data_IF_489661921521
#
_entry.id   IF_489661921521
#
_cell.length_a   1.000
_cell.length_b   1.000
_cell.length_c   1.000
_cell.angle_alpha   90.00
_cell.angle_beta   90.00
_cell.angle_gamma   90.00
#
_symmetry.space_group_name_H-M   'P 1'
#
loop_
_entity.id
_entity.type
_entity.pdbx_description
1 polymer ?
#
# COMPACT_ATOMS: atom_id res chain seq x y z
N UNK A 1 -23.33 7.05 7.25
CA UNK A 1 -22.26 6.61 6.30
C UNK A 1 -20.75 6.56 6.81
N UNK A 2 -19.64 6.44 7.50
CA UNK A 2 -18.35 6.60 7.82
C UNK A 2 -17.64 6.22 6.72
N UNK A 3 -17.39 7.10 5.60
CA UNK A 3 -16.30 7.20 4.94
C UNK A 3 -14.79 7.48 6.17
N UNK A 4 -14.15 6.06 5.92
CA UNK A 4 -12.84 5.91 6.67
C UNK A 4 -11.86 6.80 6.25
N UNK A 5 -11.33 7.69 6.51
CA UNK A 5 -10.11 9.03 5.92
C UNK A 5 -9.46 7.78 6.12
N UNK A 6 -9.23 7.64 4.99
CA UNK A 6 -7.29 6.87 4.26
C UNK A 6 -6.15 8.14 5.27
N UNK A 7 -5.22 7.61 5.64
CA UNK A 7 -4.48 8.87 6.60
C UNK A 7 -4.05 9.56 5.45
N UNK A 8 -4.12 11.06 5.85
CA UNK A 8 -3.46 12.51 4.66
C UNK A 8 -2.23 12.01 4.42
N UNK A 9 -1.35 11.04 5.08
CA UNK A 9 0.10 10.65 4.91
C UNK A 9 0.62 9.90 3.69
N UNK A 10 -0.36 9.63 2.30
CA UNK A 10 -0.16 9.13 1.63
C UNK A 10 1.56 10.12 0.79
N UNK A 11 1.34 11.52 1.03
CA UNK A 11 2.47 11.77 0.69
C UNK A 11 4.14 11.46 1.06
N UNK A 12 3.62 11.70 2.40
CA UNK A 12 4.92 11.08 3.23
C UNK A 12 5.12 9.81 3.43
N UNK A 13 4.59 8.56 3.08
CA UNK A 13 4.66 7.17 2.70
C UNK A 13 5.69 6.95 1.67
N UNK A 14 5.52 7.72 0.15
CA UNK A 14 5.81 8.16 -1.03
C UNK A 14 7.32 8.38 -0.67
N UNK A 15 7.56 9.73 0.15
CA UNK A 15 9.14 10.20 0.45
C UNK A 15 9.57 9.13 1.08
N UNK A 16 9.13 8.26 2.14
CA UNK A 16 9.74 7.05 2.71
C UNK A 16 9.79 6.08 2.35
N UNK A 17 9.82 5.97 0.37
CA UNK A 17 9.64 4.84 0.06
C UNK A 17 11.19 4.08 0.09
N UNK A 18 11.08 2.33 0.07
CA UNK A 18 11.88 1.53 -0.39
C UNK A 18 12.16 1.78 -1.51
N UNK A 19 13.40 1.53 -2.38
CA UNK A 19 13.97 1.32 -3.01
C UNK A 19 13.10 0.67 -4.13
N UNK A 20 12.73 1.60 -5.25
CA UNK A 20 11.70 1.38 -6.52
C UNK A 20 11.29 -0.04 -6.75
N UNK A 21 12.66 -0.60 -7.11
CA UNK A 21 12.76 -2.40 -7.62
C UNK A 21 12.33 -3.27 -5.92
N UNK A 22 12.52 -3.20 -4.87
CA UNK A 22 12.09 -3.65 -3.80
C UNK A 22 10.97 -4.23 -3.92
N UNK A 23 10.91 -5.81 -3.64
CA UNK A 23 9.42 -6.65 -3.38
C UNK A 23 9.52 -6.84 -1.75
N UNK A 24 8.53 -6.36 -1.80
CA UNK A 24 8.16 -6.09 0.13
C UNK A 24 7.83 -7.42 0.79
N UNK A 25 7.44 -8.00 1.89
CA UNK A 25 6.72 -8.79 2.50
C UNK A 25 5.56 -8.28 3.01
N UNK A 26 4.67 -8.89 3.49
CA UNK A 26 3.34 -8.31 3.87
C UNK A 26 3.60 -7.39 5.55
N UNK A 27 5.08 -8.26 6.37
CA UNK A 27 5.37 -7.26 7.28
C UNK A 27 5.78 -6.12 7.20
N UNK A 28 7.20 -5.95 5.95
CA UNK A 28 7.67 -4.87 5.47
C UNK A 28 6.83 -3.79 5.28
N UNK A 29 5.92 -4.13 4.02
CA UNK A 29 4.93 -3.03 3.71
C UNK A 29 3.93 -2.77 5.13
N UNK A 30 4.00 -3.10 5.75
CA UNK A 30 3.10 -2.87 6.81
C UNK A 30 3.93 -1.77 8.00
N UNK A 31 5.24 -1.83 7.76
CA UNK A 31 6.49 -1.21 8.30
C UNK A 31 6.20 0.18 7.61
N UNK A 32 5.91 0.00 6.55
CA UNK A 32 6.42 0.94 5.55
C UNK A 32 4.93 2.17 5.65
N UNK A 33 4.24 1.39 5.59
CA UNK A 33 2.44 2.16 5.61
C UNK A 33 2.52 2.23 7.30
N UNK A 34 2.91 1.93 7.98
CA UNK A 34 3.13 2.48 9.44
C UNK A 34 2.07 1.66 9.78
N UNK A 35 0.88 0.65 9.73
CA UNK A 35 -0.30 -0.45 10.04
C UNK A 35 0.25 -1.55 10.50
N UNK A 36 -0.85 -2.07 11.04
CA UNK A 36 -0.67 -4.08 11.25
C UNK A 36 -0.43 -4.47 10.17
N UNK A 37 -0.09 -6.03 10.15
CA UNK A 37 -0.08 -6.73 8.87
C UNK A 37 -1.82 -7.31 9.16
N UNK A 38 -2.54 -7.47 10.01
CA UNK A 38 -4.13 -7.52 9.75
C UNK A 38 -4.51 -6.73 8.85
N UNK A 39 -4.24 -5.18 8.93
CA UNK A 39 -4.74 -4.41 7.84
C UNK A 39 -4.43 -4.26 6.74
N UNK A 40 -2.73 -4.71 6.45
CA UNK A 40 -2.51 -5.31 4.88
C UNK A 40 -3.62 -6.22 4.52
N UNK A 41 -3.47 -7.51 5.01
CA UNK A 41 -4.75 -8.54 4.31
C UNK A 41 -6.49 -7.65 4.18
N UNK A 42 -6.44 -6.74 4.89
CA UNK A 42 -7.93 -5.87 4.51
C UNK A 42 -7.49 -5.03 3.58
N UNK A 43 -6.94 -4.54 3.11
CA UNK A 43 -6.40 -3.68 2.41
C UNK A 43 -6.74 -4.21 0.76
N UNK A 44 -7.93 -3.57 0.45
CA UNK A 44 -8.87 -4.16 -1.22
C UNK A 44 -8.20 -3.04 -1.79
N UNK A 45 -7.77 -4.25 -3.03
CA UNK A 45 -6.82 -3.57 -4.23
C UNK A 45 -5.67 -2.84 -3.97
N UNK A 46 -4.91 -3.57 -2.89
CA UNK A 46 -3.47 -2.85 -2.74
C UNK A 46 -2.31 -3.95 -3.71
N UNK A 47 -1.81 -3.92 -4.48
CA UNK A 47 -1.62 -4.91 -5.87
C UNK A 47 -0.37 -5.49 -4.99
N UNK A 48 -0.65 -7.14 -5.26
CA UNK A 48 0.50 -7.92 -4.74
C UNK A 48 0.93 -9.02 -5.55
N UNK A 49 2.03 -9.84 -5.40
CA UNK A 49 2.26 -10.81 -6.16
C UNK A 49 2.18 -12.30 -5.46
N UNK A 50 1.91 -13.03 -5.44
CA UNK A 50 2.20 -14.60 -5.24
C UNK A 50 3.21 -15.59 -5.79
N UNK A 51 4.04 -15.88 -4.63
CA UNK A 51 5.76 -16.08 -5.11
C UNK A 51 5.46 -17.57 -4.18
N UNK A 52 5.45 -18.80 -4.91
CA UNK A 52 5.44 -20.16 -4.79
C UNK A 52 4.41 -20.56 -3.98
N UNK A 53 3.32 -20.38 -4.53
CA UNK A 53 1.56 -20.83 -3.86
C UNK A 53 0.69 -19.25 -3.30
N UNK A 54 -0.23 -20.16 -2.70
CA UNK A 54 -1.73 -18.80 -2.34
C UNK A 54 -1.16 -18.23 -0.98
N UNK A 55 0.34 -18.49 0.07
CA UNK A 55 -0.01 -17.62 1.12
C UNK A 55 1.36 -17.03 1.35
N UNK A 56 2.08 -16.56 -0.14
CA UNK A 56 3.56 -16.26 -0.06
C UNK A 56 2.92 -14.93 -1.15
N UNK A 57 2.16 -14.20 -0.28
CA UNK A 57 1.87 -12.21 -0.88
C UNK A 57 3.59 -11.39 -0.69
N UNK A 58 4.00 -11.39 -1.96
CA UNK A 58 4.75 -10.13 -2.21
C UNK A 58 4.53 -8.87 -3.16
N UNK A 59 4.97 -7.92 -2.28
CA UNK A 59 4.21 -6.30 -2.78
C UNK A 59 5.61 -5.35 -3.19
N UNK A 60 5.42 -5.61 -4.93
CA UNK A 60 6.80 -4.80 -5.35
C UNK A 60 6.21 -3.70 -5.24
N UNK A 61 7.48 -2.46 -4.68
CA UNK A 61 6.93 -0.87 -4.30
C UNK A 61 6.60 -0.20 -5.66
N UNK A 62 6.96 -0.54 -6.47
CA UNK A 62 6.41 0.26 -7.61
C UNK A 62 4.83 0.27 -7.77
N UNK A 63 4.07 -0.76 -7.82
CA UNK A 63 3.04 -1.68 -7.78
C UNK A 63 2.32 -0.54 -6.76
N UNK A 64 2.68 -0.80 -5.56
CA UNK A 64 1.87 -0.37 -4.44
C UNK A 64 2.30 1.12 -4.19
N UNK A 65 3.43 2.03 -4.58
CA UNK A 65 3.35 3.65 -5.03
C UNK A 65 2.10 4.02 -6.13
N UNK A 66 2.07 3.45 -7.27
CA UNK A 66 1.41 3.77 -7.90
C UNK A 66 -0.22 3.40 -7.49
N UNK A 67 -0.64 3.08 -6.84
CA UNK A 67 -1.61 2.29 -6.16
C UNK A 67 -1.97 3.43 -5.59
N UNK A 68 -1.26 3.92 -4.56
CA UNK A 68 -1.02 4.89 -3.62
C UNK A 68 -1.60 6.53 -4.25
N UNK A 69 -0.49 6.71 -5.19
CA UNK A 69 -0.42 7.80 -6.26
C UNK A 69 -2.25 7.80 -6.68
N UNK A 70 -2.84 6.70 -7.22
CA UNK A 70 -4.03 6.48 -8.04
C UNK A 70 -5.11 6.84 -6.32
N UNK A 71 -5.34 6.62 -5.47
CA UNK A 71 -5.88 6.78 -4.51
C UNK A 71 -5.87 8.28 -4.03
N UNK A 72 -4.61 8.74 -3.98
CA UNK A 72 -4.65 10.39 -3.87
C UNK A 72 -5.05 11.22 -5.23
N UNK A 73 -4.88 10.59 -5.99
CA UNK A 73 -6.15 11.31 -7.24
C UNK A 73 -7.43 11.30 -6.92
N UNK A 74 -8.20 10.22 -6.89
CA UNK A 74 -9.42 10.15 -6.24
C UNK A 74 -10.14 10.55 -5.30
N UNK A 75 -8.52 11.25 -4.06
CA UNK A 75 -9.07 11.61 -3.30
C UNK A 75 -9.28 13.29 -3.60
N UNK A 76 -8.41 13.79 -4.27
CA UNK A 76 -8.31 15.05 -5.12
C UNK A 76 -9.42 15.49 -6.20
N UNK A 77 -9.91 14.87 -6.42
CA UNK A 77 -11.22 15.07 -7.46
C UNK A 77 -12.65 15.33 -6.82
N UNK A 78 -12.78 15.15 -5.39
CA UNK A 78 -13.97 15.33 -4.71
C UNK A 78 -14.22 17.07 -4.52
N UNK A 79 -15.00 17.55 -5.35
CA UNK A 79 -15.51 19.00 -4.52
C UNK A 79 -16.26 18.93 -3.32
#
# INVERSE_FOLDING_TARGET
MTARPLPRRSTALLAAAPADNAVLTPKQLAVWLQVSERQIDRLRGCPYVLVGGSRSKRYPVRLVLRWLETLERHQEGTP
#
